data_IF_619397477769
#
_entry.id   IF_619397477769
#
_cell.length_a   1.000
_cell.length_b   1.000
_cell.length_c   1.000
_cell.angle_alpha   90.00
_cell.angle_beta   90.00
_cell.angle_gamma   90.00
#
_symmetry.space_group_name_H-M   'P 1'
#
loop_
_entity.id
_entity.type
_entity.pdbx_description
1 polymer ?
#
# COMPACT_ATOMS: atom_id res chain seq x y z
N UNK A 1 21.19 -25.32 15.15
CA UNK A 1 20.13 -25.52 13.92
C UNK A 1 20.55 -24.98 12.63
N UNK A 2 21.15 -25.90 11.27
CA UNK A 2 21.16 -24.96 10.19
C UNK A 2 20.29 -24.68 9.25
N UNK A 3 19.96 -22.70 10.02
CA UNK A 3 18.99 -22.35 9.33
C UNK A 3 19.04 -21.97 7.79
N UNK A 4 20.14 -21.79 7.24
CA UNK A 4 20.60 -21.77 5.88
C UNK A 4 19.54 -22.62 5.21
N UNK A 5 19.68 -23.98 5.29
CA UNK A 5 19.33 -25.54 4.91
C UNK A 5 17.92 -25.42 4.84
N UNK A 6 17.67 -24.60 6.25
CA UNK A 6 15.51 -24.96 6.49
C UNK A 6 15.14 -23.95 5.43
N UNK A 7 15.87 -22.67 5.33
CA UNK A 7 15.47 -21.78 4.20
C UNK A 7 15.22 -22.39 2.72
N UNK A 8 16.60 -22.73 2.52
CA UNK A 8 16.84 -22.88 0.93
C UNK A 8 16.03 -24.65 0.77
N UNK A 9 15.85 -25.12 1.77
CA UNK A 9 14.17 -26.10 1.73
C UNK A 9 13.00 -25.55 1.04
N UNK A 10 12.50 -24.84 2.09
CA UNK A 10 11.56 -24.02 2.12
C UNK A 10 11.21 -23.23 1.14
N UNK A 11 12.40 -22.11 0.34
CA UNK A 11 12.22 -21.79 -0.82
C UNK A 11 12.02 -22.69 -2.08
N UNK A 12 12.78 -23.79 -1.89
CA UNK A 12 12.56 -25.18 -3.41
C UNK A 12 11.26 -25.50 -2.88
N UNK A 13 10.28 -25.79 -1.94
CA UNK A 13 9.20 -26.35 -1.79
C UNK A 13 8.19 -25.07 -2.70
N UNK A 14 8.73 -24.02 -2.51
CA UNK A 14 7.61 -23.03 -2.95
C UNK A 14 7.69 -23.17 -4.20
N UNK A 15 9.38 -23.19 -4.92
CA UNK A 15 9.47 -23.26 -6.26
C UNK A 15 8.74 -24.45 -7.11
N UNK A 16 8.47 -25.81 -6.33
CA UNK A 16 8.28 -26.52 -7.09
C UNK A 16 6.82 -26.99 -7.32
N UNK A 17 5.87 -25.86 -6.00
CA UNK A 17 4.88 -25.82 -5.92
C UNK A 17 4.30 -24.54 -6.76
N UNK A 18 4.98 -23.83 -7.53
CA UNK A 18 4.76 -22.52 -9.00
C UNK A 18 4.38 -21.77 -8.25
N UNK A 19 4.67 -21.52 -6.97
CA UNK A 19 4.36 -20.38 -6.02
C UNK A 19 5.20 -19.10 -5.49
N UNK A 20 6.40 -19.75 -6.51
CA UNK A 20 7.59 -18.31 -6.32
C UNK A 20 7.73 -17.52 -7.22
N UNK A 21 7.61 -16.54 -7.13
CA UNK A 21 6.97 -14.66 -7.28
C UNK A 21 8.46 -14.72 -7.26
N UNK A 22 8.88 -13.45 -8.60
CA UNK A 22 9.62 -12.84 -8.43
C UNK A 22 9.22 -11.44 -9.24
N UNK A 23 9.51 -10.61 -8.21
CA UNK A 23 9.44 -8.97 -8.25
C UNK A 23 10.52 -8.75 -9.79
N UNK A 24 9.22 -7.96 -10.27
CA UNK A 24 9.43 -6.80 -11.36
C UNK A 24 10.01 -5.74 -11.16
N UNK A 25 11.20 -5.49 -11.88
CA UNK A 25 11.78 -4.02 -11.56
C UNK A 25 11.04 -2.98 -12.48
N UNK A 26 10.31 -2.50 -11.96
CA UNK A 26 9.49 -1.15 -13.15
C UNK A 26 9.39 0.02 -12.91
N UNK A 27 9.60 1.01 -13.64
CA UNK A 27 9.43 2.36 -13.70
C UNK A 27 8.23 2.54 -14.37
N UNK A 28 7.27 3.17 -14.00
CA UNK A 28 6.20 3.68 -14.56
C UNK A 28 6.32 5.33 -15.16
N UNK A 29 5.88 5.36 -16.47
CA UNK A 29 5.97 6.70 -17.43
C UNK A 29 4.84 7.50 -17.22
N UNK A 30 5.01 8.52 -16.16
CA UNK A 30 3.23 9.71 -16.56
C UNK A 30 3.50 9.59 -17.65
N UNK A 31 2.18 10.24 -18.46
CA UNK A 31 1.31 10.33 -19.17
C UNK A 31 1.43 8.79 -20.57
N UNK A 32 2.61 7.74 -19.96
CA UNK A 32 2.39 6.92 -21.21
C UNK A 32 1.20 5.44 -20.30
N UNK A 33 0.96 5.57 -19.31
CA UNK A 33 0.63 4.22 -18.42
C UNK A 33 -0.76 3.93 -19.39
N UNK A 34 -0.98 2.43 -19.46
CA UNK A 34 -0.06 1.38 -18.80
C UNK A 34 1.50 1.08 -19.21
N UNK A 35 1.70 1.79 -19.81
CA UNK A 35 3.20 1.59 -20.42
C UNK A 35 4.55 1.24 -19.38
N UNK A 36 5.76 0.87 -19.21
CA UNK A 36 6.20 1.17 -17.77
C UNK A 36 7.75 0.46 -18.51
N UNK A 37 8.99 0.97 -18.10
CA UNK A 37 10.43 0.38 -18.69
C UNK A 37 10.75 0.00 -17.63
N UNK A 38 10.98 -1.79 -18.21
CA UNK A 38 11.90 -2.75 -17.57
C UNK A 38 13.07 -2.31 -16.85
N UNK A 39 13.79 -2.42 -15.31
CA UNK A 39 15.20 -2.44 -15.77
C UNK A 39 15.50 -3.81 -15.16
N UNK A 40 16.78 -4.29 -15.23
CA UNK A 40 17.61 -5.33 -15.09
C UNK A 40 18.60 -5.43 -13.98
N UNK A 41 19.07 -6.41 -13.63
CA UNK A 41 19.71 -6.56 -11.90
C UNK A 41 20.71 -5.40 -12.22
N UNK A 42 21.00 -5.00 -13.42
CA UNK A 42 22.38 -3.62 -13.21
C UNK A 42 21.97 -2.59 -13.44
N UNK A 43 20.89 -2.49 -13.24
CA UNK A 43 19.78 -0.84 -13.04
C UNK A 43 20.00 -0.45 -14.90
N UNK A 44 19.91 -1.31 -15.79
CA UNK A 44 19.51 -0.74 -16.84
C UNK A 44 18.79 -0.90 -17.68
N UNK A 45 17.20 0.02 -18.39
CA UNK A 45 16.54 -0.58 -19.35
C UNK A 45 16.73 -1.46 -20.10
N UNK A 46 15.91 -2.16 -19.85
CA UNK A 46 15.82 -3.53 -20.56
C UNK A 46 14.83 -3.63 -21.71
N UNK A 47 14.11 -3.46 -21.19
CA UNK A 47 12.33 -3.30 -22.32
C UNK A 47 11.11 -2.79 -21.87
N UNK A 48 10.37 -1.94 -22.80
CA UNK A 48 9.18 -1.58 -22.72
C UNK A 48 7.76 -2.71 -21.94
N UNK A 49 7.10 -2.65 -20.70
CA UNK A 49 6.40 -3.88 -21.03
C UNK A 49 4.67 -3.17 -20.56
N UNK A 50 3.81 -3.75 -20.68
CA UNK A 50 2.41 -2.87 -20.44
C UNK A 50 2.16 -3.23 -19.06
N UNK A 51 1.53 -2.54 -17.87
CA UNK A 51 1.04 -3.00 -16.91
C UNK A 51 -0.33 -3.53 -16.61
N UNK A 52 -0.55 -4.80 -16.73
CA UNK A 52 -2.11 -4.80 -16.54
C UNK A 52 -2.89 -5.03 -15.12
N UNK A 53 -1.97 -5.18 -14.24
CA UNK A 53 -2.71 -5.16 -12.61
C UNK A 53 -1.89 -4.35 -11.96
N UNK A 54 -2.62 -3.29 -11.87
CA UNK A 54 -2.43 -2.04 -11.10
C UNK A 54 -3.92 -1.76 -10.00
N UNK A 55 -3.30 -1.34 -8.94
CA UNK A 55 -4.67 -0.99 -7.83
C UNK A 55 -4.73 0.92 -8.25
N UNK A 56 -4.40 1.57 -9.68
CA UNK A 56 -4.77 2.71 -9.58
C UNK A 56 -5.50 2.54 -10.84
N UNK A 57 -7.03 2.38 -10.78
CA UNK A 57 -7.99 2.00 -11.44
C UNK A 57 -8.71 2.84 -12.29
N UNK A 58 -8.33 4.74 -11.53
CA UNK A 58 -8.81 5.38 -12.20
C UNK A 58 -7.31 6.56 -12.85
N UNK A 59 -6.06 5.86 -12.82
CA UNK A 59 -5.15 6.86 -13.49
C UNK A 59 -4.79 7.93 -12.52
N UNK A 60 -5.63 8.04 -11.08
CA UNK A 60 -5.40 9.12 -10.29
C UNK A 60 -3.87 9.62 -9.99
N UNK A 61 -3.26 8.22 -9.78
CA UNK A 61 -1.73 8.64 -9.43
C UNK A 61 -1.05 9.53 -10.75
N UNK A 62 -1.52 9.40 -11.94
CA UNK A 62 -0.98 10.39 -13.15
C UNK A 62 -1.85 11.84 -13.32
N UNK A 63 -3.05 11.89 -12.56
CA UNK A 63 -3.81 13.31 -12.87
C UNK A 63 -2.66 14.31 -12.56
N UNK A 64 -2.60 15.40 -13.64
CA UNK A 64 -1.92 16.50 -13.30
C UNK A 64 -2.15 17.32 -12.26
N UNK A 65 -3.90 17.33 -12.09
CA UNK A 65 -3.96 18.07 -10.73
C UNK A 65 -3.39 17.94 -9.68
N UNK A 66 -3.55 16.07 -9.43
CA UNK A 66 -3.23 15.28 -8.28
C UNK A 66 -1.47 15.96 -7.58
N UNK A 67 -0.82 15.25 -9.24
CA UNK A 67 0.58 15.44 -9.32
C UNK A 67 0.91 16.79 -8.93
N UNK A 68 0.43 18.26 -8.66
CA UNK A 68 0.33 19.33 -8.26
C UNK A 68 -0.16 20.04 -7.23
N UNK A 69 -1.34 19.02 -6.80
CA UNK A 69 -1.45 19.44 -5.42
C UNK A 69 0.05 18.57 -4.10
N UNK A 70 0.08 17.39 -5.02
CA UNK A 70 1.02 16.97 -4.41
C UNK A 70 2.90 17.13 -4.15
N UNK A 71 2.93 18.00 -5.02
CA UNK A 71 4.18 19.53 -5.20
C UNK A 71 4.21 20.45 -4.67
N UNK A 72 2.56 20.54 -4.78
CA UNK A 72 3.05 21.75 -3.32
C UNK A 72 2.79 21.39 -1.83
N UNK A 73 2.34 20.52 -1.85
CA UNK A 73 2.82 19.99 -0.19
C UNK A 73 3.85 19.59 0.14
N UNK A 74 4.61 18.98 -0.74
CA UNK A 74 6.15 19.19 -0.50
C UNK A 74 7.20 20.55 -0.13
N UNK A 75 6.83 21.22 -1.50
CA UNK A 75 7.41 22.67 -1.25
C UNK A 75 6.68 23.53 0.44
N UNK A 76 5.57 22.97 0.63
CA UNK A 76 4.89 23.75 1.96
C UNK A 76 5.37 22.95 3.54
N UNK A 77 5.60 21.98 3.45
CA UNK A 77 5.75 21.24 4.56
C UNK A 77 6.62 19.58 4.77
N UNK A 78 7.52 19.59 3.39
CA UNK A 78 8.36 18.35 3.09
C UNK A 78 8.03 17.62 3.28
N UNK A 79 8.72 16.25 3.10
CA UNK A 79 8.39 14.83 2.69
C UNK A 79 8.17 14.14 4.17
N UNK A 80 7.34 14.33 4.60
CA UNK A 80 7.23 13.38 5.98
C UNK A 80 6.54 13.62 7.15
N UNK A 81 5.69 13.09 8.11
CA UNK A 81 5.54 13.41 8.86
C UNK A 81 5.85 13.99 10.27
N UNK A 82 7.55 13.30 9.78
CA UNK A 82 8.27 13.65 11.16
C UNK A 82 7.82 12.42 12.60
N UNK A 83 6.98 11.83 12.60
CA UNK A 83 6.85 11.21 13.67
C UNK A 83 5.69 10.04 13.87
N UNK A 84 5.46 9.40 14.73
CA UNK A 84 3.90 8.73 14.83
C UNK A 84 2.97 9.19 15.20
N UNK A 85 1.89 8.87 14.45
CA UNK A 85 0.21 9.92 14.63
C UNK A 85 -0.18 10.43 16.19
N UNK A 86 0.13 9.51 17.07
CA UNK A 86 -0.28 10.11 18.55
C UNK A 86 0.75 10.96 19.61
N UNK A 87 2.15 11.11 18.60
CA UNK A 87 2.89 12.19 19.03
C UNK A 87 2.74 13.49 18.11
N UNK A 88 3.54 13.61 17.53
CA UNK A 88 3.88 14.74 16.30
C UNK A 88 3.60 14.23 14.76
N UNK A 89 2.82 13.54 14.45
CA UNK A 89 2.73 13.46 12.89
C UNK A 89 1.63 13.07 12.75
N UNK A 90 0.51 13.57 13.42
CA UNK A 90 -0.56 14.14 12.84
C UNK A 90 -0.49 15.59 12.46
N UNK A 91 -0.24 15.20 10.81
CA UNK A 91 -0.16 16.64 10.46
C UNK A 91 -1.42 17.26 9.60
N UNK A 92 -1.90 18.34 9.14
CA UNK A 92 -3.16 18.52 8.81
C UNK A 92 -3.67 18.16 7.75
N UNK A 93 -2.50 17.65 6.89
CA UNK A 93 -3.12 16.62 5.41
C UNK A 93 -3.89 15.62 6.37
N UNK A 94 -3.66 15.24 7.12
CA UNK A 94 -3.79 13.51 8.19
C UNK A 94 -5.95 14.19 8.04
N UNK A 95 -5.68 15.11 9.19
CA UNK A 95 -6.87 15.66 9.48
C UNK A 95 -7.80 16.16 8.13
N UNK A 96 -7.72 16.85 7.08
CA UNK A 96 -8.56 17.14 6.24
C UNK A 96 -8.30 16.17 5.28
N UNK A 97 -7.77 14.99 5.04
CA UNK A 97 -8.55 13.73 4.52
C UNK A 97 -9.16 12.65 5.38
N UNK A 98 -9.37 12.81 6.20
CA UNK A 98 -9.91 12.23 7.33
C UNK A 98 -11.80 12.83 7.65
N UNK A 99 -11.71 14.00 7.57
CA UNK A 99 -12.87 14.51 6.91
C UNK A 99 -13.39 14.59 6.01
N UNK A 100 -12.61 14.78 4.71
CA UNK A 100 -12.95 14.35 3.58
C UNK A 100 -13.60 13.34 3.33
N UNK A 101 -13.22 11.85 3.93
CA UNK A 101 -13.56 10.34 3.38
C UNK A 101 -14.80 10.26 4.53
N UNK A 102 -14.82 10.88 5.77
CA UNK A 102 -16.08 10.90 7.12
C UNK A 102 -17.29 11.28 5.90
N UNK A 103 -16.88 12.76 5.51
CA UNK A 103 -18.13 12.96 4.73
C UNK A 103 -18.60 12.01 3.09
N UNK A 104 -17.35 11.94 2.43
CA UNK A 104 -17.96 11.50 1.13
C UNK A 104 -18.47 9.64 1.85
N UNK A 105 -18.35 9.17 2.51
CA UNK A 105 -18.86 7.83 3.45
C UNK A 105 -20.32 8.07 4.42
N UNK A 106 -20.52 9.28 4.39
CA UNK A 106 -21.77 10.04 5.13
C UNK A 106 -21.83 8.94 7.35
N UNK A 107 -20.24 9.31 7.27
CA UNK A 107 -19.88 9.14 8.74
C UNK A 107 -19.15 9.92 9.74
N UNK A 108 -19.02 9.79 10.79
CA UNK A 108 -19.10 11.19 11.88
C UNK A 108 -17.99 11.01 11.74
N UNK A 109 -17.18 10.11 11.65
CA UNK A 109 -15.20 10.38 11.30
C UNK A 109 -14.33 8.86 10.82
N UNK A 110 -13.38 9.31 10.20
CA UNK A 110 -12.28 8.12 9.42
C UNK A 110 -11.31 8.45 10.39
N UNK A 111 -10.51 7.76 10.45
CA UNK A 111 -9.28 7.02 10.64
C UNK A 111 -8.48 6.47 9.74
N UNK A 112 -7.23 7.11 9.37
CA UNK A 112 -6.15 7.10 8.12
C UNK A 112 -5.11 6.22 8.88
N UNK A 113 -4.84 5.04 7.65
CA UNK A 113 -4.01 3.78 8.23
C UNK A 113 -2.68 3.84 7.05
N UNK A 114 -1.99 3.04 7.14
CA UNK A 114 -0.68 3.09 6.60
C UNK A 114 -0.91 2.30 5.03
N UNK A 115 -1.44 1.74 5.40
CA UNK A 115 -2.18 -0.02 4.04
C UNK A 115 -2.90 -0.43 4.09
N UNK A 116 -4.12 -0.96 3.83
CA UNK A 116 -5.57 -1.49 4.10
C UNK A 116 -5.05 -2.79 5.08
N UNK A 117 -4.22 -3.61 4.75
CA UNK A 117 -3.80 -4.76 5.63
C UNK A 117 -3.80 -4.14 6.99
N UNK A 118 -3.09 -3.02 7.48
CA UNK A 118 -3.06 -2.37 8.61
C UNK A 118 -4.60 -1.85 9.17
N UNK A 119 -5.10 -1.36 8.05
CA UNK A 119 -6.46 -0.80 8.84
C UNK A 119 -7.17 -2.28 9.32
N UNK A 120 -7.64 -3.60 8.44
CA UNK A 120 -7.57 -4.41 9.03
C UNK A 120 -7.70 -5.15 9.86
N UNK A 121 -6.34 -5.31 9.88
CA UNK A 121 -5.56 -6.03 11.14
C UNK A 121 -6.16 -5.13 12.68
N UNK A 122 -5.46 -3.93 12.89
CA UNK A 122 -5.64 -3.03 13.70
C UNK A 122 -7.15 -2.69 14.21
N UNK A 123 -8.10 -2.55 13.51
CA UNK A 123 -9.26 -2.89 13.64
C UNK A 123 -10.27 -3.90 13.94
N UNK A 124 -9.93 -4.83 13.60
CA UNK A 124 -10.44 -6.28 13.55
C UNK A 124 -9.83 -6.77 15.40
N UNK A 125 -8.59 -6.83 15.40
CA UNK A 125 -7.31 -6.84 16.49
C UNK A 125 -8.56 -6.36 18.11
N UNK A 126 -8.44 -5.00 17.54
CA UNK A 126 -8.52 -3.72 18.95
C UNK A 126 -10.83 -4.34 18.46
N UNK A 127 -11.00 -4.22 17.91
CA UNK A 127 -12.75 -4.14 18.50
C UNK A 127 -12.84 -5.80 19.06
N UNK A 128 -12.39 -7.12 18.51
CA UNK A 128 -12.35 -7.84 18.60
C UNK A 128 -12.44 -8.41 20.76
N UNK A 129 -10.98 -7.71 20.62
CA UNK A 129 -10.33 -7.42 22.12
C UNK A 129 -11.22 -6.85 22.78
N UNK A 130 -11.79 -5.49 22.41
CA UNK A 130 -11.86 -4.65 23.12
C UNK A 130 -13.83 -4.81 23.79
N UNK A 131 -14.74 -5.80 22.71
CA UNK A 131 -16.30 -5.88 22.71
C UNK A 131 -16.43 -7.13 24.05
N UNK A 132 -17.11 -7.37 24.68
CA UNK A 132 -17.31 -8.55 25.52
C UNK A 132 -17.97 -9.51 24.70
N UNK A 133 -18.13 -10.58 24.65
CA UNK A 133 -18.41 -11.42 24.07
C UNK A 133 -18.12 -11.46 22.40
N UNK A 134 -17.38 -10.62 22.01
CA UNK A 134 -17.00 -10.66 20.49
C UNK A 134 -17.00 -11.51 19.61
N UNK A 135 -17.75 -12.21 18.20
CA UNK A 135 -17.67 -12.94 17.58
C UNK A 135 -16.83 -12.57 16.38
N UNK A 136 -15.86 -12.99 15.82
CA UNK A 136 -15.59 -12.54 14.37
C UNK A 136 -15.66 -13.77 13.38
N UNK A 137 -17.09 -13.29 12.36
CA UNK A 137 -16.88 -14.59 11.46
C UNK A 137 -15.90 -14.26 10.06
N UNK A 138 -15.55 -14.92 9.76
CA UNK A 138 -14.50 -14.78 8.55
C UNK A 138 -14.62 -15.84 7.12
N UNK A 139 -14.90 -15.37 6.12
CA UNK A 139 -14.71 -16.46 4.82
C UNK A 139 -13.17 -16.80 4.57
N UNK A 140 -13.47 -18.11 4.65
CA UNK A 140 -12.13 -18.77 3.77
C UNK A 140 -11.15 -18.34 3.27
N UNK A 141 -11.81 -17.51 1.73
CA UNK A 141 -10.97 -16.42 0.80
C UNK A 141 -10.97 -15.34 1.33
N UNK A 142 -11.21 -14.56 2.63
CA UNK A 142 -11.53 -13.07 2.22
C UNK A 142 -10.00 -12.68 2.10
N UNK A 143 -9.84 -11.53 1.58
CA UNK A 143 -8.72 -10.97 1.35
C UNK A 143 -7.85 -10.24 2.70
N UNK A 144 -6.59 -10.03 2.50
CA UNK A 144 -5.96 -9.62 4.11
C UNK A 144 -6.16 -8.24 4.06
#
# INVERSE_FOLDING_TARGET
MNYEKYFEETINKIKNEGRYRVFIDILRNVQNFPSATKYNDKNEASDQVTVWCSNDYLGMGQNTNVINAMKKALDTCGAGSGGTRNISGTTHYHVLLEKELADLHNKESALLFTSGYISNEATLSTLASTLPNCYVFSDELNHS
#
